data_IF_923644681867
#
_entry.id   IF_923644681867
#
_cell.length_a   1.000
_cell.length_b   1.000
_cell.length_c   1.000
_cell.angle_alpha   90.00
_cell.angle_beta   90.00
_cell.angle_gamma   90.00
#
_symmetry.space_group_name_H-M   'P 1'
#
loop_
_entity.id
_entity.type
_entity.pdbx_description
1 polymer ?
#
# COMPACT_ATOMS: atom_id res chain seq x y z
N UNK A 1 55.19 -15.83 70.48
CA UNK A 1 53.55 -16.49 71.16
C UNK A 1 52.14 -16.32 70.84
N UNK A 2 51.75 -17.10 70.40
CA UNK A 2 49.89 -16.85 70.69
C UNK A 2 49.03 -15.75 69.95
N UNK A 3 48.91 -16.01 68.59
CA UNK A 3 47.61 -16.55 68.38
C UNK A 3 46.28 -16.33 69.26
N UNK A 4 45.47 -15.54 67.84
CA UNK A 4 43.80 -15.79 68.18
C UNK A 4 42.95 -14.98 67.41
N UNK A 5 42.76 -14.86 66.57
CA UNK A 5 41.24 -15.36 65.77
C UNK A 5 40.29 -15.00 66.24
N UNK A 6 39.50 -14.45 64.77
CA UNK A 6 38.16 -14.07 64.04
C UNK A 6 37.55 -12.88 64.65
N UNK A 7 37.81 -11.92 63.81
CA UNK A 7 36.24 -10.96 63.23
C UNK A 7 36.14 -11.31 62.04
N UNK A 8 34.55 -11.72 61.85
CA UNK A 8 33.97 -11.81 60.40
C UNK A 8 33.50 -10.83 59.44
N UNK A 9 33.87 -10.71 58.82
CA UNK A 9 32.48 -10.58 57.42
C UNK A 9 32.18 -8.83 56.94
N UNK A 10 32.82 -8.99 55.24
CA UNK A 10 32.06 -8.25 54.07
C UNK A 10 32.33 -6.65 54.30
N UNK A 11 33.18 -6.64 53.12
CA UNK A 11 32.46 -5.56 52.20
C UNK A 11 32.74 -6.43 50.47
N UNK A 12 32.03 -6.76 50.02
CA UNK A 12 32.12 -6.66 48.58
C UNK A 12 30.81 -5.58 48.24
N UNK A 13 31.68 -4.25 47.62
CA UNK A 13 30.99 -3.40 47.40
C UNK A 13 30.17 -3.86 46.03
N UNK A 14 29.03 -4.00 46.12
CA UNK A 14 28.41 -4.14 44.89
C UNK A 14 28.62 -3.14 44.09
N UNK A 15 29.29 -3.42 42.67
CA UNK A 15 28.87 -2.06 41.75
C UNK A 15 27.82 -2.77 40.88
N UNK A 16 26.55 -2.77 40.94
CA UNK A 16 25.56 -2.94 40.03
C UNK A 16 25.46 -1.72 38.91
N UNK A 17 26.21 -2.31 37.68
CA UNK A 17 26.37 -1.75 36.62
C UNK A 17 24.72 -1.62 35.94
N UNK A 18 24.38 -0.59 35.82
CA UNK A 18 23.27 -0.05 35.23
C UNK A 18 23.51 -0.50 33.58
N UNK A 19 23.31 -1.33 33.72
CA UNK A 19 22.81 -1.75 31.74
C UNK A 19 22.03 -0.39 31.65
N UNK A 20 22.20 0.15 30.38
CA UNK A 20 21.11 0.98 29.79
C UNK A 20 20.95 0.14 28.83
N UNK A 21 19.52 -0.66 28.96
CA UNK A 21 18.93 -1.38 27.44
C UNK A 21 18.89 -0.28 26.49
N UNK A 22 19.46 -0.21 25.50
CA UNK A 22 19.39 0.72 24.18
C UNK A 22 19.18 -0.13 23.00
N UNK A 23 17.33 -0.42 23.54
CA UNK A 23 16.60 -0.94 22.57
C UNK A 23 17.15 -0.55 21.07
N UNK A 24 17.53 -1.53 20.18
CA UNK A 24 17.31 -0.71 19.03
C UNK A 24 16.36 -0.13 18.43
N UNK A 25 16.57 1.06 18.18
CA UNK A 25 15.37 1.65 17.12
C UNK A 25 14.87 0.75 16.31
N UNK A 26 13.47 0.31 16.49
CA UNK A 26 13.17 -0.88 15.38
C UNK A 26 13.11 0.29 14.25
N UNK A 27 13.68 0.31 12.83
CA UNK A 27 13.93 1.19 11.83
C UNK A 27 12.57 1.50 11.47
N UNK A 28 11.66 2.46 11.55
CA UNK A 28 10.55 2.69 10.51
C UNK A 28 10.46 2.43 9.60
N UNK A 29 9.67 1.27 8.95
CA UNK A 29 9.64 1.31 7.50
C UNK A 29 9.32 2.44 7.08
N UNK A 30 10.08 2.28 5.51
CA UNK A 30 9.54 3.89 4.93
C UNK A 30 8.98 4.06 4.32
N UNK A 31 7.97 5.09 4.61
CA UNK A 31 6.87 5.43 4.35
C UNK A 31 6.72 5.38 2.37
N UNK A 32 5.90 5.19 1.39
CA UNK A 32 5.49 5.24 1.00
C UNK A 32 6.39 6.07 -0.14
N UNK A 33 6.90 5.68 -0.64
CA UNK A 33 7.84 7.42 -2.01
C UNK A 33 7.29 6.94 -3.03
N UNK A 34 7.14 8.00 -3.84
CA UNK A 34 6.42 8.34 -5.11
C UNK A 34 7.91 8.45 -5.98
N UNK A 35 7.89 7.44 -6.96
CA UNK A 35 9.13 7.43 -7.81
C UNK A 35 9.03 8.31 -9.00
N UNK A 36 7.66 8.46 -9.23
CA UNK A 36 7.45 9.16 -10.72
C UNK A 36 6.71 8.59 -11.60
N UNK A 37 6.36 9.04 -12.98
CA UNK A 37 6.17 8.20 -13.85
C UNK A 37 6.73 6.99 -14.57
N UNK A 38 6.14 6.57 -15.58
CA UNK A 38 6.81 5.43 -16.46
C UNK A 38 6.97 5.49 -17.53
N UNK A 39 7.79 5.42 -18.69
CA UNK A 39 7.65 5.19 -19.79
C UNK A 39 6.94 4.02 -20.42
N UNK A 40 5.82 4.05 -20.56
CA UNK A 40 5.24 2.40 -21.39
C UNK A 40 5.88 1.98 -22.15
N UNK A 41 6.05 3.06 -23.17
CA UNK A 41 6.36 2.86 -24.51
C UNK A 41 7.60 1.97 -24.48
N UNK A 42 8.95 2.26 -23.52
CA UNK A 42 9.94 1.79 -22.99
C UNK A 42 9.84 0.33 -22.93
N UNK A 43 8.65 0.33 -21.95
CA UNK A 43 8.67 -1.06 -21.10
C UNK A 43 7.99 -2.00 -21.94
N UNK A 44 6.94 -1.69 -23.19
CA UNK A 44 6.32 -2.78 -23.90
C UNK A 44 7.79 -3.09 -24.99
N UNK A 45 8.73 -2.41 -25.54
CA UNK A 45 9.72 -2.44 -26.43
C UNK A 45 10.66 -3.63 -25.54
N UNK A 46 10.80 -3.24 -24.02
CA UNK A 46 11.60 -3.63 -23.08
C UNK A 46 11.25 -5.65 -23.69
N UNK A 47 10.19 -5.47 -23.77
CA UNK A 47 9.31 -6.89 -23.39
C UNK A 47 8.65 -7.85 -24.56
N UNK A 48 9.88 -7.00 -25.69
CA UNK A 48 9.34 -7.75 -27.34
C UNK A 48 8.12 -7.19 -28.02
N UNK A 49 7.39 -5.62 -28.00
CA UNK A 49 6.57 -5.63 -28.50
C UNK A 49 6.99 -4.24 -29.39
N UNK A 50 6.50 -3.81 -30.28
CA UNK A 50 6.95 -2.79 -31.00
C UNK A 50 6.61 -1.43 -30.70
N UNK A 51 5.52 -1.12 -29.63
CA UNK A 51 5.33 0.17 -28.54
C UNK A 51 4.30 0.17 -27.75
N UNK A 52 3.79 1.23 -26.98
CA UNK A 52 2.52 1.25 -26.65
C UNK A 52 1.33 2.09 -27.22
N UNK A 53 0.01 1.48 -27.02
CA UNK A 53 -0.80 2.45 -27.89
C UNK A 53 -1.89 2.62 -26.68
N UNK A 54 -2.43 3.69 -26.28
CA UNK A 54 -3.61 4.46 -25.93
C UNK A 54 -4.94 4.21 -26.65
N UNK A 55 -5.59 3.17 -26.31
CA UNK A 55 -6.80 3.11 -27.46
C UNK A 55 -8.44 3.38 -26.83
N UNK A 56 -8.06 3.97 -25.74
CA UNK A 56 -9.46 4.84 -25.17
C UNK A 56 -9.01 5.75 -24.45
N UNK A 57 -9.82 6.36 -23.22
CA UNK A 57 -9.30 7.37 -22.19
C UNK A 57 -9.08 7.06 -21.06
N UNK A 58 -8.91 5.82 -20.71
CA UNK A 58 -9.00 5.56 -19.16
C UNK A 58 -7.56 4.99 -19.12
N UNK A 59 -6.99 4.59 -17.53
CA UNK A 59 -5.77 4.05 -17.22
C UNK A 59 -5.60 2.73 -18.34
N UNK A 60 -7.09 1.68 -18.45
CA UNK A 60 -6.99 0.45 -18.47
C UNK A 60 -6.89 0.42 -20.01
N UNK A 61 -6.77 1.57 -20.91
CA UNK A 61 -6.58 1.70 -22.25
C UNK A 61 -5.16 1.34 -22.66
N UNK A 62 -4.64 1.56 -22.10
CA UNK A 62 -3.16 1.13 -22.08
C UNK A 62 -2.89 -0.29 -22.54
N UNK A 63 -2.09 -0.58 -23.74
CA UNK A 63 -1.97 -1.90 -24.22
C UNK A 63 -0.49 -1.55 -24.81
N UNK A 64 0.17 -2.66 -24.67
CA UNK A 64 1.51 -3.19 -25.65
C UNK A 64 1.05 -3.88 -27.00
N UNK A 65 1.59 -3.45 -27.96
CA UNK A 65 1.36 -3.54 -29.42
C UNK A 65 2.50 -4.25 -30.57
N UNK A 66 2.37 -5.08 -31.04
CA UNK A 66 3.05 -6.43 -31.55
C UNK A 66 3.23 -5.74 -32.72
N UNK A 67 4.00 -6.55 -33.81
CA UNK A 67 4.75 -6.05 -35.11
C UNK A 67 3.70 -6.26 -36.15
N UNK A 68 2.56 -7.23 -35.64
CA UNK A 68 1.17 -7.30 -36.39
C UNK A 68 0.28 -6.40 -35.96
N UNK A 69 0.38 -5.61 -34.70
CA UNK A 69 -0.85 -4.41 -34.59
C UNK A 69 -1.80 -5.29 -33.63
N UNK A 70 -1.69 -6.56 -33.02
CA UNK A 70 -2.46 -7.05 -32.05
C UNK A 70 -1.66 -6.28 -30.74
N UNK A 71 -3.12 -6.10 -30.52
CA UNK A 71 -2.52 -5.40 -28.71
C UNK A 71 -2.76 -6.41 -27.41
N UNK A 72 -1.92 -6.01 -26.59
CA UNK A 72 -1.98 -7.22 -25.44
C UNK A 72 -2.06 -6.41 -24.35
N UNK A 73 -2.58 -7.07 -23.21
CA UNK A 73 -2.32 -6.20 -21.85
C UNK A 73 -1.02 -6.31 -21.24
N UNK A 74 -0.80 -4.83 -20.17
CA UNK A 74 -0.17 -4.73 -19.60
C UNK A 74 0.05 -4.31 -18.05
N UNK A 75 0.58 -4.95 -17.17
CA UNK A 75 0.75 -4.54 -15.67
C UNK A 75 1.42 -3.44 -15.81
N UNK A 76 0.95 -2.38 -14.88
CA UNK A 76 1.54 -1.24 -14.60
C UNK A 76 2.70 -1.54 -13.36
N UNK A 77 2.19 -2.39 -12.18
CA UNK A 77 3.17 -2.78 -11.44
C UNK A 77 4.49 -4.03 -11.77
N UNK A 78 4.28 -4.82 -13.06
CA UNK A 78 5.48 -5.10 -14.07
C UNK A 78 6.37 -4.20 -14.42
N UNK A 79 5.63 -2.93 -14.98
CA UNK A 79 6.10 -1.61 -15.58
C UNK A 79 6.84 -1.05 -14.88
N UNK A 80 6.22 -0.77 -13.48
CA UNK A 80 6.86 0.68 -12.79
C UNK A 80 8.25 -0.43 -11.77
N UNK A 81 8.25 -1.96 -11.56
CA UNK A 81 9.54 -2.45 -11.39
C UNK A 81 10.56 -2.51 -12.19
N UNK A 82 10.29 -2.82 -13.27
CA UNK A 82 11.01 -2.46 -14.59
C UNK A 82 12.11 -1.18 -15.02
N UNK A 83 11.20 -0.40 -14.97
CA UNK A 83 11.08 0.93 -15.12
C UNK A 83 12.40 1.41 -13.90
N UNK A 84 12.11 1.06 -12.39
CA UNK A 84 13.05 1.45 -11.54
C UNK A 84 13.67 0.42 -10.78
N UNK A 85 14.06 -0.57 -11.36
CA UNK A 85 14.96 -1.87 -11.14
C UNK A 85 14.94 -2.64 -10.08
N UNK A 86 13.31 -2.47 -9.02
CA UNK A 86 13.23 -2.80 -8.06
C UNK A 86 11.49 -3.39 -8.03
N UNK A 87 11.48 -4.24 -7.38
CA UNK A 87 10.49 -5.28 -6.57
C UNK A 87 9.28 -4.80 -6.00
N UNK A 88 10.06 -3.46 -5.13
CA UNK A 88 9.55 -2.76 -3.91
C UNK A 88 8.48 -1.80 -5.22
N UNK A 89 9.00 -1.75 -6.45
CA UNK A 89 8.03 -0.61 -6.88
C UNK A 89 6.50 -1.05 -7.50
N UNK A 90 5.82 -0.59 -7.39
CA UNK A 90 4.42 -0.62 -7.56
C UNK A 90 3.51 0.41 -8.19
N UNK A 91 2.44 0.23 -8.85
CA UNK A 91 1.70 1.12 -9.77
C UNK A 91 0.74 1.79 -8.68
N UNK A 92 0.50 2.72 -8.99
CA UNK A 92 -1.21 3.54 -8.15
C UNK A 92 -1.90 4.46 -9.43
N UNK A 93 -2.83 4.19 -10.00
CA UNK A 93 -4.01 4.84 -10.87
C UNK A 93 -4.32 5.95 -9.99
N UNK A 94 -3.89 7.37 -10.24
CA UNK A 94 -4.84 8.49 -9.42
C UNK A 94 -6.32 8.70 -9.69
N UNK A 95 -6.62 8.45 -10.84
CA UNK A 95 -7.76 8.77 -11.65
C UNK A 95 -8.15 7.64 -13.07
N UNK A 96 -8.89 6.86 -12.86
CA UNK A 96 -9.25 5.81 -13.63
C UNK A 96 -9.45 6.59 -14.89
N UNK A 97 -9.68 7.42 -15.19
CA UNK A 97 -10.63 8.46 -16.13
C UNK A 97 -9.17 9.52 -17.33
N UNK A 98 -7.87 9.11 -16.40
CA UNK A 98 -6.76 10.21 -16.74
C UNK A 98 -5.90 9.06 -16.70
N UNK A 99 -5.70 8.43 -18.33
CA UNK A 99 -4.59 7.77 -18.04
C UNK A 99 -3.01 7.95 -18.06
N UNK A 100 -2.84 9.27 -17.84
CA UNK A 100 -1.75 9.82 -17.55
C UNK A 100 -1.48 9.72 -16.04
N UNK A 101 -2.78 9.47 -15.07
CA UNK A 101 -2.38 9.50 -14.20
C UNK A 101 -1.98 8.71 -12.79
N UNK A 102 -1.26 7.54 -13.60
CA UNK A 102 -0.75 6.20 -13.58
C UNK A 102 1.14 7.04 -12.56
N UNK A 103 1.31 6.70 -11.35
CA UNK A 103 2.27 6.95 -11.14
C UNK A 103 2.89 5.90 -10.25
N UNK A 104 4.23 5.36 -10.08
CA UNK A 104 4.98 4.36 -9.43
C UNK A 104 5.64 4.98 -8.04
N UNK A 105 5.35 4.07 -7.41
CA UNK A 105 5.23 4.07 -5.38
C UNK A 105 6.74 3.32 -5.23
N UNK A 106 7.57 4.01 -4.44
CA UNK A 106 8.29 2.06 -3.35
C UNK A 106 7.40 2.41 -2.53
N UNK A 107 7.26 0.87 -2.33
CA UNK A 107 6.50 0.45 -0.61
C UNK A 107 7.65 -1.11 -0.13
N UNK A 108 6.81 -1.13 0.95
CA UNK A 108 7.58 -2.66 1.42
C UNK A 108 6.35 -3.92 0.34
N UNK A 109 6.75 -4.81 1.05
CA UNK A 109 6.12 -6.20 -0.04
C UNK A 109 4.62 -6.62 0.91
N UNK A 110 4.59 -5.78 1.94
CA UNK A 110 3.58 -6.27 2.73
C UNK A 110 2.25 -5.31 2.06
N UNK A 111 0.94 -5.81 1.50
CA UNK A 111 -0.10 -5.90 1.33
C UNK A 111 -0.80 -5.90 2.60
N UNK A 112 -2.05 -5.24 2.74
CA UNK A 112 -3.24 -5.02 3.24
C UNK A 112 -4.17 -4.89 3.34
N UNK A 113 -5.36 -5.54 3.33
CA UNK A 113 -6.84 -5.59 2.56
C UNK A 113 -7.67 -4.69 3.60
N UNK A 114 -8.09 -2.93 2.43
CA UNK A 114 -8.68 -2.12 3.76
C UNK A 114 -9.36 -2.41 4.30
N UNK A 115 -10.05 -2.01 5.59
CA UNK A 115 -11.34 -2.75 6.30
C UNK A 115 -11.92 -1.30 5.97
N UNK A 116 -12.98 -1.45 4.97
CA UNK A 116 -14.12 -0.56 4.56
C UNK A 116 -15.16 -0.70 5.36
N UNK A 117 -15.74 -2.09 6.15
CA UNK A 117 -16.96 -1.87 6.73
C UNK A 117 -16.06 -0.94 8.12
N UNK A 118 -15.27 -1.53 9.13
CA UNK A 118 -14.72 -0.86 10.24
C UNK A 118 -14.68 0.63 10.12
N UNK A 119 -13.57 1.42 8.85
CA UNK A 119 -14.03 2.37 8.55
C UNK A 119 -15.35 3.35 8.58
N UNK A 120 -16.47 2.61 7.76
CA UNK A 120 -17.60 3.65 7.24
C UNK A 120 -18.25 3.07 9.33
N UNK A 121 -17.83 2.12 9.97
CA UNK A 121 -18.71 1.60 11.03
C UNK A 121 -18.18 3.09 12.05
N UNK A 122 -16.95 3.07 11.88
CA UNK A 122 -15.79 4.31 12.82
C UNK A 122 -16.27 5.51 12.84
N UNK A 123 -16.88 5.70 11.04
CA UNK A 123 -16.79 7.13 10.98
C UNK A 123 -18.89 7.69 11.17
N UNK A 124 -19.68 6.60 11.91
CA UNK A 124 -20.77 6.88 12.14
C UNK A 124 -21.99 6.25 11.67
N UNK A 125 -21.38 5.29 10.08
CA UNK A 125 -22.53 4.74 9.57
C UNK A 125 -22.59 3.19 9.88
N UNK A 126 -23.57 2.96 9.38
CA UNK A 126 -24.19 1.44 9.31
C UNK A 126 -22.82 0.20 8.74
N UNK A 127 -22.85 0.22 8.26
CA UNK A 127 -21.56 -0.42 6.98
C UNK A 127 -21.12 -0.10 5.66
N UNK A 128 -20.18 -0.52 5.32
CA UNK A 128 -20.01 -0.49 4.17
C UNK A 128 -20.91 -1.31 2.43
N UNK A 129 -21.10 -1.00 1.87
CA UNK A 129 -21.78 -1.03 0.72
C UNK A 129 -21.02 -1.53 -0.72
N UNK A 130 -21.31 -2.60 -0.87
CA UNK A 130 -20.63 -2.52 -2.88
C UNK A 130 -21.88 -2.33 -4.03
N UNK A 131 -21.81 -1.75 -4.35
CA UNK A 131 -23.49 -1.25 -5.38
C UNK A 131 -22.52 -1.10 -6.89
N UNK A 132 -21.89 -2.06 -7.17
CA UNK A 132 -21.53 -2.52 -8.59
C UNK A 132 -20.47 -4.03 -8.43
N UNK A 133 -19.56 -3.71 -9.70
CA UNK A 133 -18.28 -4.61 -9.61
C UNK A 133 -17.07 -4.00 -9.58
N UNK A 134 -16.86 -2.51 -9.60
CA UNK A 134 -15.30 -1.94 -10.08
C UNK A 134 -14.96 -1.36 -8.43
N UNK A 135 -13.90 -1.54 -8.72
CA UNK A 135 -13.24 -1.08 -7.01
C UNK A 135 -13.53 0.63 -6.89
N UNK A 136 -14.25 0.99 -7.43
CA UNK A 136 -15.11 2.68 -7.36
C UNK A 136 -16.63 2.78 -6.76
N UNK A 137 -17.30 1.03 -6.40
CA UNK A 137 -18.18 0.78 -6.15
C UNK A 137 -18.66 0.90 -4.57
N UNK A 138 -17.37 1.20 -4.17
CA UNK A 138 -17.75 1.26 -2.33
C UNK A 138 -17.70 2.14 -1.97
N UNK A 139 -19.28 2.33 -1.18
CA UNK A 139 -20.09 3.27 -0.48
C UNK A 139 -19.98 3.05 0.94
N UNK A 140 -20.60 4.25 1.96
CA UNK A 140 -20.61 3.80 3.12
C UNK A 140 -22.51 3.64 3.12
N UNK A 141 -22.83 2.82 3.84
CA UNK A 141 -24.31 2.87 3.91
C UNK A 141 -25.18 3.00 4.65
N UNK A 142 -26.09 3.63 5.45
CA UNK A 142 -26.67 4.14 6.67
C UNK A 142 -27.63 3.08 6.48
N UNK A 143 -28.62 2.38 7.14
CA UNK A 143 -29.83 1.41 6.97
C UNK A 143 -30.99 2.32 7.13
N UNK A 144 -32.03 2.63 7.18
CA UNK A 144 -32.89 2.89 7.50
C UNK A 144 -34.76 1.87 6.86
N UNK A 145 -35.59 2.59 7.28
CA UNK A 145 -36.60 1.31 7.34
C UNK A 145 -37.52 1.62 5.95
N UNK A 146 -37.09 2.78 5.29
CA UNK A 146 -37.42 3.12 3.86
C UNK A 146 -36.42 2.68 2.88
N UNK A 147 -35.49 3.88 3.14
CA UNK A 147 -34.44 3.40 1.92
C UNK A 147 -33.04 3.39 2.75
N UNK A 148 -32.25 2.55 2.22
CA UNK A 148 -30.68 2.61 2.22
C UNK A 148 -30.31 4.50 1.78
N UNK A 149 -29.47 4.53 2.35
CA UNK A 149 -28.47 6.02 2.10
C UNK A 149 -27.04 5.98 2.16
N UNK A 150 -26.23 5.88 0.58
CA UNK A 150 -25.50 5.97 0.56
C UNK A 150 -24.06 6.99 0.41
N UNK A 151 -23.02 6.99 0.44
CA UNK A 151 -21.84 7.95 0.51
C UNK A 151 -20.98 7.75 0.43
N UNK A 152 -19.55 8.31 -0.50
CA UNK A 152 -18.53 8.29 -1.01
C UNK A 152 -17.97 7.89 0.06
N UNK A 153 -16.98 6.99 -0.33
CA UNK A 153 -15.88 5.94 0.45
C UNK A 153 -14.41 6.86 0.06
N UNK A 154 -13.58 7.28 0.61
CA UNK A 154 -12.04 7.64 0.60
C UNK A 154 -11.32 6.49 0.82
N UNK A 155 -11.18 6.21 -0.37
CA UNK A 155 -10.00 4.40 -0.06
C UNK A 155 -8.44 5.17 0.82
N UNK A 156 -7.62 6.34 0.07
CA UNK A 156 -6.83 6.90 0.76
C UNK A 156 -7.09 7.36 2.19
N UNK A 157 -8.33 7.70 2.57
CA UNK A 157 -8.62 7.35 4.15
C UNK A 157 -8.93 6.06 4.87
N UNK A 158 -9.92 5.36 4.09
CA UNK A 158 -9.68 3.96 4.75
C UNK A 158 -8.40 3.41 5.14
N UNK A 159 -7.57 3.34 4.13
CA UNK A 159 -6.15 2.83 4.48
C UNK A 159 -4.95 3.30 5.21
N UNK A 160 -5.27 4.59 5.76
CA UNK A 160 -4.96 5.48 7.05
C UNK A 160 -5.29 4.61 7.80
N UNK A 161 -6.46 4.95 8.02
CA UNK A 161 -7.65 4.00 9.53
C UNK A 161 -7.22 2.78 9.62
N UNK A 162 -7.18 1.86 8.47
CA UNK A 162 -6.42 0.90 8.30
C UNK A 162 -5.24 0.43 8.82
N UNK A 163 -4.66 1.32 8.51
CA UNK A 163 -3.04 1.02 9.23
C UNK A 163 -2.34 1.70 10.65
N UNK A 164 -3.37 2.08 10.88
CA UNK A 164 -3.74 3.11 11.77
C UNK A 164 -2.54 4.36 11.72
N UNK A 165 -2.27 4.91 10.23
CA UNK A 165 -1.03 5.87 10.44
C UNK A 165 -1.46 6.82 9.07
N UNK A 166 -0.16 7.51 8.86
CA UNK A 166 -0.52 8.16 7.60
C UNK A 166 0.42 7.42 6.16
N UNK A 167 1.34 6.59 6.84
CA UNK A 167 2.13 6.14 5.74
C UNK A 167 1.79 5.53 5.03
N UNK A 168 0.65 5.28 4.52
CA UNK A 168 0.05 4.88 3.36
C UNK A 168 -0.13 4.70 2.08
N UNK A 169 -0.22 4.08 1.01
CA UNK A 169 -0.98 4.83 -0.13
C UNK A 169 -1.96 3.48 -0.53
N UNK A 170 -3.52 3.52 -0.81
CA UNK A 170 -4.09 3.45 -1.67
C UNK A 170 -3.79 2.81 -3.55
N UNK A 171 -4.06 1.98 -3.47
CA UNK A 171 -4.19 1.18 -4.92
C UNK A 171 -5.03 -0.15 -5.23
N UNK A 172 -5.23 -0.80 -6.24
CA UNK A 172 -5.84 -1.68 -6.74
C UNK A 172 -5.44 -2.42 -7.92
N UNK A 173 -4.82 -3.44 -7.77
CA UNK A 173 -4.79 -4.85 -8.64
C UNK A 173 -5.82 -4.46 -9.86
N UNK A 174 -7.19 -4.89 -10.22
CA UNK A 174 -7.82 -4.52 -11.09
C UNK A 174 -8.93 -3.85 -10.61
N UNK A 175 -9.08 -3.28 -11.23
CA UNK A 175 -10.37 -2.12 -11.72
C UNK A 175 -11.56 -2.89 -11.56
N UNK A 176 -11.85 -3.49 -12.53
CA UNK A 176 -13.27 -4.84 -12.15
C UNK A 176 -13.52 -5.32 -11.32
N UNK A 177 -12.56 -5.86 -10.32
CA UNK A 177 -12.35 -6.72 -9.52
C UNK A 177 -12.48 -5.78 -7.75
N UNK A 178 -13.55 -5.47 -7.41
CA UNK A 178 -13.75 -4.50 -6.45
C UNK A 178 -13.00 -5.30 -4.75
N UNK A 179 -12.48 -6.46 -4.89
CA UNK A 179 -12.10 -7.05 -3.46
C UNK A 179 -10.53 -6.71 -4.09
N UNK A 180 -9.70 -6.07 -4.69
CA UNK A 180 -8.52 -5.90 -5.14
C UNK A 180 -7.70 -4.86 -4.79
N UNK A 181 -8.26 -4.27 -3.42
CA UNK A 181 -8.14 -2.96 -3.23
C UNK A 181 -7.15 -3.36 -2.47
N UNK A 182 -5.82 -2.64 -2.03
CA UNK A 182 -4.55 -2.77 -1.45
C UNK A 182 -4.24 -1.48 -0.69
N UNK A 183 -4.03 -1.45 0.49
CA UNK A 183 -3.38 -0.25 1.34
C UNK A 183 -1.48 -0.78 1.72
N UNK A 184 -0.78 -0.20 1.09
CA UNK A 184 0.72 -0.29 0.80
C UNK A 184 1.37 0.39 1.51
N UNK A 185 1.65 0.27 2.55
CA UNK A 185 3.13 0.74 3.34
C UNK A 185 4.34 0.67 2.77
#
# INVERSE_FOLDING_TARGET
>A
MRSLSKVLIALIAGFAGVLAAVSPATAASPAPQQLGGLDIGAYCRSIGYTDAALTGSTAYDWHCVAGDGSRHDLTFEAACRWTYGTDAAVDRIGSFTDPASVRCWRVTSTVITPAIDDYCTSTGHSAAALLGTTVYDWHCVNYSRVDPVYFDVSLPAVCRYTVGGSATIDRFADFHDASTWQCRI
#
